data_IF_789909687886
#
_entry.id   IF_789909687886
#
_cell.length_a   1.000
_cell.length_b   1.000
_cell.length_c   1.000
_cell.angle_alpha   90.00
_cell.angle_beta   90.00
_cell.angle_gamma   90.00
#
_symmetry.space_group_name_H-M   'P 1'
#
loop_
_entity.id
_entity.type
_entity.pdbx_description
1 polymer ?
#
# COMPACT_ATOMS: atom_id res chain seq x y z
N UNK A 1 -10.91 11.71 10.44
CA UNK A 1 -9.81 11.37 9.24
C UNK A 1 -8.92 10.63 9.81
N UNK A 2 -9.44 8.76 9.09
CA UNK A 2 -8.42 8.53 9.37
C UNK A 2 -6.71 8.36 8.23
N UNK A 3 -5.44 8.22 8.95
CA UNK A 3 -4.39 8.65 8.82
C UNK A 3 -3.67 7.37 8.66
N UNK A 4 -3.28 7.19 7.56
CA UNK A 4 -2.73 6.10 7.44
C UNK A 4 -0.91 5.72 7.23
N UNK A 5 -0.54 4.90 7.80
CA UNK A 5 0.87 4.99 7.76
C UNK A 5 1.58 4.00 7.32
N UNK A 6 2.19 4.55 6.05
CA UNK A 6 3.11 3.61 5.52
C UNK A 6 4.64 3.78 6.01
N UNK A 7 5.36 2.82 5.75
CA UNK A 7 6.58 2.41 6.26
C UNK A 7 7.17 2.37 5.32
N UNK A 8 8.81 3.08 4.87
CA UNK A 8 9.52 2.52 3.54
C UNK A 8 10.74 2.19 4.31
N UNK A 9 11.28 1.09 3.87
CA UNK A 9 12.74 0.85 3.59
C UNK A 9 13.97 2.05 3.06
N UNK A 10 15.09 1.81 3.42
CA UNK A 10 15.94 2.61 2.24
C UNK A 10 15.92 2.57 0.45
N UNK A 11 15.70 1.51 0.33
CA UNK A 11 15.54 1.26 -0.88
C UNK A 11 14.19 1.61 -1.35
N UNK A 12 13.23 1.68 -0.89
CA UNK A 12 11.78 2.43 -1.33
C UNK A 12 11.49 3.42 -1.11
N UNK A 13 12.52 4.10 -0.67
CA UNK A 13 12.73 5.67 -0.21
C UNK A 13 13.61 5.89 -1.01
N UNK A 14 14.35 5.63 -1.99
CA UNK A 14 15.42 6.04 -2.64
C UNK A 14 14.52 5.82 -4.44
N UNK A 15 13.55 4.67 -4.36
CA UNK A 15 13.12 4.87 -5.71
C UNK A 15 11.52 5.84 -5.84
N UNK A 16 10.76 6.15 -4.62
CA UNK A 16 10.27 7.05 -4.48
C UNK A 16 10.88 8.78 -4.65
N UNK A 17 12.14 8.76 -4.19
CA UNK A 17 13.22 9.98 -4.57
C UNK A 17 12.83 10.42 -6.23
N UNK A 18 13.56 8.90 -6.80
CA UNK A 18 13.71 8.89 -8.58
C UNK A 18 12.54 9.30 -9.10
N UNK A 19 11.11 8.71 -8.45
CA UNK A 19 10.07 8.89 -9.20
C UNK A 19 9.83 10.58 -9.19
N UNK A 20 10.07 10.56 -7.82
CA UNK A 20 9.70 12.70 -7.56
C UNK A 20 10.54 13.66 -9.00
N UNK A 21 11.91 12.93 -9.55
CA UNK A 21 12.45 14.03 -10.02
C UNK A 21 12.36 13.38 -11.28
N UNK A 22 12.22 12.32 -11.94
CA UNK A 22 11.63 11.85 -13.42
C UNK A 22 10.23 11.96 -13.54
N UNK A 23 9.18 12.55 -12.34
CA UNK A 23 7.74 13.13 -12.45
C UNK A 23 7.23 11.99 -13.45
N UNK A 24 7.75 10.98 -13.72
CA UNK A 24 6.97 9.55 -14.60
C UNK A 24 5.47 9.36 -14.15
N UNK A 25 4.67 9.27 -14.48
CA UNK A 25 3.14 8.89 -14.03
C UNK A 25 2.86 7.25 -13.91
N UNK A 26 3.40 6.72 -14.65
CA UNK A 26 3.34 5.09 -14.55
C UNK A 26 4.04 4.78 -13.88
N UNK A 27 5.47 5.12 -13.62
CA UNK A 27 6.31 4.94 -12.22
C UNK A 27 6.14 5.02 -11.20
N UNK A 28 5.45 6.41 -11.13
CA UNK A 28 4.42 6.69 -9.79
C UNK A 28 3.09 5.25 -9.28
N UNK A 29 2.33 5.81 -10.28
CA UNK A 29 1.51 4.38 -10.37
C UNK A 29 1.90 3.38 -9.80
N UNK A 30 2.58 2.59 -10.33
CA UNK A 30 3.85 1.19 -10.16
C UNK A 30 4.24 1.01 -8.88
N UNK A 31 4.82 2.19 -8.08
CA UNK A 31 4.83 2.38 -6.94
C UNK A 31 3.94 2.26 -5.86
N UNK A 32 2.95 2.81 -6.21
CA UNK A 32 1.84 2.93 -5.02
C UNK A 32 1.35 1.53 -5.21
N UNK A 33 1.10 0.68 -6.84
CA UNK A 33 0.19 -0.46 -6.64
C UNK A 33 1.20 -1.44 -6.11
N UNK A 34 2.39 -1.74 -6.33
CA UNK A 34 3.47 -2.54 -5.58
C UNK A 34 4.20 -2.69 -4.14
N UNK A 35 4.29 -1.11 -3.70
CA UNK A 35 4.69 -1.19 -2.11
C UNK A 35 3.70 -0.07 -1.54
N UNK A 36 2.43 0.58 -1.30
CA UNK A 36 1.75 1.29 -0.79
C UNK A 36 0.48 0.53 -0.32
N UNK A 37 -0.10 0.07 -1.62
CA UNK A 37 -1.16 -0.47 -1.41
C UNK A 37 -1.09 -2.00 -0.70
N UNK A 38 0.00 -3.13 -0.63
CA UNK A 38 -0.21 -3.86 0.16
C UNK A 38 0.04 -3.62 1.51
N UNK A 39 1.18 -2.51 2.06
CA UNK A 39 1.32 -2.14 3.24
C UNK A 39 -0.21 -1.52 3.67
N UNK A 40 -1.31 -0.74 3.19
CA UNK A 40 -2.59 -0.16 3.65
C UNK A 40 -2.83 -1.80 4.08
N UNK A 41 -3.17 -1.92 5.32
CA UNK A 41 -4.02 -2.87 5.55
C UNK A 41 -5.43 -2.13 5.95
N UNK A 42 -6.40 -2.46 5.19
CA UNK A 42 -6.97 -2.18 5.19
C UNK A 42 -7.90 -3.05 5.88
N UNK A 43 -8.30 -3.40 7.12
CA UNK A 43 -8.99 -4.72 7.79
C UNK A 43 -10.57 -4.01 7.06
N UNK A 44 -11.02 -4.69 6.11
CA UNK A 44 -12.48 -4.56 5.48
C UNK A 44 -12.89 -5.32 6.64
N UNK A 45 -13.60 -4.70 7.50
CA UNK A 45 -13.90 -5.51 8.80
C UNK A 45 -15.41 -5.25 8.75
N UNK A 46 -16.13 -5.03 7.50
CA UNK A 46 -17.41 -5.07 7.17
C UNK A 46 -17.34 -6.68 6.59
N UNK A 47 -16.63 -7.36 5.97
CA UNK A 47 -16.42 -9.06 5.70
C UNK A 47 -15.30 -10.00 6.80
N UNK A 48 -14.73 -9.28 7.56
CA UNK A 48 -14.05 -10.28 9.06
C UNK A 48 -14.99 -11.15 9.71
N UNK A 49 -16.56 -10.73 9.52
CA UNK A 49 -17.63 -11.77 10.54
C UNK A 49 -17.80 -12.84 8.89
N UNK A 50 -17.62 -12.69 7.78
CA UNK A 50 -17.83 -13.64 7.04
C UNK A 50 -16.83 -14.80 6.51
N UNK A 51 -15.80 -14.16 6.67
CA UNK A 51 -14.30 -15.35 6.40
C UNK A 51 -14.29 -15.74 7.30
N UNK A 52 -14.88 -15.94 8.95
CA UNK A 52 -14.64 -16.65 10.17
C UNK A 52 -15.77 -17.84 10.41
N UNK A 53 -16.00 -18.26 8.80
CA UNK A 53 -16.94 -19.17 8.72
C UNK A 53 -17.15 -20.37 8.11
N UNK A 54 -15.59 -20.53 7.95
CA UNK A 54 -15.33 -22.07 6.88
C UNK A 54 -14.53 -22.97 8.44
N UNK A 55 -15.27 -23.17 9.20
CA UNK A 55 -14.83 -24.54 9.99
C UNK A 55 -16.16 -25.41 9.87
N UNK A 56 -16.39 -26.06 9.16
CA UNK A 56 -17.38 -27.04 8.50
C UNK A 56 -16.73 -28.22 8.27
#
# INVERSE_FOLDING_TARGET
>A
MSKVFVVFDEAEQLLLKSIYYDEDPQEALSFVLEHIIPKVKKEITCLSGLLSGQKG
#
